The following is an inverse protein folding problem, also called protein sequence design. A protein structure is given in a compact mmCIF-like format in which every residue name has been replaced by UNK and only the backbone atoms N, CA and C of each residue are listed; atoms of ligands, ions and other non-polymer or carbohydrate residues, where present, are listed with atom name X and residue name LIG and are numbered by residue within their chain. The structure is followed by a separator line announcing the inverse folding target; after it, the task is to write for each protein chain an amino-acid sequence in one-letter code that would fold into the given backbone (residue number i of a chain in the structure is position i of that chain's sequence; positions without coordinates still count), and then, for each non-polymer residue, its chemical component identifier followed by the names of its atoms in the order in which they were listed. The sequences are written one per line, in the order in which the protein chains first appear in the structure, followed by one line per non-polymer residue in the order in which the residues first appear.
data_IF_941302889722
#
_entry.id   IF_941302889722
#
_cell.length_a   1.000
_cell.length_b   1.000
_cell.length_c   1.000
_cell.angle_alpha   90.00
_cell.angle_beta   90.00
_cell.angle_gamma   90.00
#
_symmetry.space_group_name_H-M   'P 1'
#
loop_
_entity.id
_entity.type
_entity.pdbx_description
1 polymer ?
#
# COMPACT_ATOMS: atom_id res chain seq x y z
N UNK A 1 -35.85 5.03 -11.02
CA UNK A 1 -35.73 6.46 -11.59
C UNK A 1 -36.18 7.31 -10.76
N UNK A 2 -35.36 7.61 -10.10
CA UNK A 2 -35.26 8.91 -9.00
C UNK A 2 -33.73 9.00 -7.82
N UNK A 3 -32.78 9.40 -8.61
CA UNK A 3 -31.54 9.88 -8.22
C UNK A 3 -30.96 10.98 -8.78
N UNK A 4 -31.41 11.32 -9.93
CA UNK A 4 -30.77 12.88 -10.83
C UNK A 4 -31.21 14.33 -10.53
N UNK A 5 -31.99 14.25 -9.10
CA UNK A 5 -33.12 15.50 -9.10
C UNK A 5 -32.19 16.40 -7.76
N UNK A 6 -31.79 15.74 -6.94
CA UNK A 6 -31.59 16.11 -5.64
C UNK A 6 -30.03 17.14 -5.64
N UNK A 7 -29.06 16.67 -6.75
CA UNK A 7 -27.56 17.72 -7.55
C UNK A 7 -27.88 18.56 -8.25
N UNK A 8 -29.52 18.88 -9.03
CA UNK A 8 -29.55 20.07 -9.82
C UNK A 8 -30.08 20.93 -8.84
N UNK A 9 -31.07 20.77 -7.82
CA UNK A 9 -31.71 21.78 -6.75
C UNK A 9 -30.88 22.49 -5.95
N UNK A 10 -29.47 21.85 -4.91
CA UNK A 10 -28.59 22.24 -4.93
C UNK A 10 -27.79 23.41 -5.88
N UNK A 11 -27.40 23.06 -6.63
CA UNK A 11 -26.75 23.72 -7.61
C UNK A 11 -27.28 25.13 -8.49
N UNK A 12 -28.84 24.85 -8.05
CA UNK A 12 -29.72 26.15 -8.21
C UNK A 12 -30.36 26.99 -6.96
N UNK A 13 -29.87 25.88 -5.69
CA UNK A 13 -30.28 27.31 -4.68
C UNK A 13 -28.79 27.98 -4.39
N UNK A 14 -27.72 27.92 -5.23
CA UNK A 14 -26.30 28.41 -4.58
C UNK A 14 -26.76 29.13 -5.90
N UNK A 15 -26.57 29.04 -6.93
CA UNK A 15 -26.59 29.82 -7.79
C UNK A 15 -27.78 31.36 -7.54
N UNK A 16 -28.85 31.03 -6.77
CA UNK A 16 -29.85 31.94 -6.45
C UNK A 16 -29.42 32.41 -5.38
N UNK A 17 -28.28 32.09 -4.19
CA UNK A 17 -28.08 32.69 -3.11
C UNK A 17 -26.84 33.80 -3.69
N UNK A 18 -26.05 33.30 -4.63
CA UNK A 18 -24.96 33.95 -5.01
C UNK A 18 -25.40 35.23 -6.07
N UNK A 19 -26.59 35.36 -6.76
CA UNK A 19 -27.32 36.04 -7.30
C UNK A 19 -27.66 37.42 -6.02
N UNK A 20 -28.14 37.00 -5.04
CA UNK A 20 -28.68 37.62 -3.81
C UNK A 20 -27.44 38.52 -3.14
N UNK A 21 -26.49 37.63 -3.37
CA UNK A 21 -25.32 38.45 -2.38
C UNK A 21 -24.21 39.23 -3.31
N UNK A 22 -24.62 39.26 -4.23
CA UNK A 22 -24.14 40.67 -5.58
C UNK A 22 -25.07 41.69 -5.66
N UNK A 23 -25.92 41.57 -5.78
CA UNK A 23 -26.91 42.43 -5.50
C UNK A 23 -27.27 42.92 -4.20
N UNK A 24 -26.50 42.76 -3.15
CA UNK A 24 -26.50 43.13 -1.66
C UNK A 24 -25.34 43.73 -1.34
N UNK A 25 -24.17 43.63 -2.43
CA UNK A 25 -22.80 44.06 -1.88
C UNK A 25 -22.11 44.67 -3.75
N UNK A 26 -22.57 45.61 -4.05
CA UNK A 26 -22.20 46.46 -5.36
C UNK A 26 -20.90 47.11 -5.35
N UNK A 27 -20.18 47.59 -4.14
CA UNK A 27 -18.99 47.58 -3.96
C UNK A 27 -17.70 46.82 -3.27
N UNK A 28 -18.07 45.80 -3.62
CA UNK A 28 -16.84 44.96 -4.16
C UNK A 28 -16.39 44.33 -5.34
N UNK A 29 -15.86 45.05 -5.75
CA UNK A 29 -15.20 44.78 -7.44
C UNK A 29 -14.31 43.46 -7.13
N UNK A 30 -15.56 42.61 -7.13
CA UNK A 30 -15.31 41.27 -7.12
C UNK A 30 -14.11 40.67 -8.74
N UNK A 31 -13.17 40.59 -8.86
CA UNK A 31 -12.41 39.75 -10.23
C UNK A 31 -12.82 38.30 -10.18
N UNK A 32 -13.62 38.98 -11.63
CA UNK A 32 -14.64 37.15 -11.40
C UNK A 32 -13.17 35.95 -11.77
N UNK A 33 -12.04 35.97 -11.73
CA UNK A 33 -11.13 35.50 -11.68
C UNK A 33 -10.77 34.51 -9.97
N UNK A 34 -11.61 35.24 -9.18
CA UNK A 34 -11.39 34.80 -7.50
C UNK A 34 -12.38 33.49 -7.40
N UNK A 35 -13.66 33.41 -8.60
CA UNK A 35 -14.40 32.53 -8.29
C UNK A 35 -13.61 30.90 -8.92
N UNK A 36 -12.93 31.12 -10.10
CA UNK A 36 -12.10 29.77 -10.62
C UNK A 36 -10.90 29.52 -9.83
N UNK A 37 -10.68 30.63 -8.18
CA UNK A 37 -9.74 30.03 -7.39
C UNK A 37 -9.95 29.49 -6.04
N UNK A 38 -11.70 29.18 -5.65
CA UNK A 38 -11.59 28.96 -4.53
C UNK A 38 -11.40 27.50 -4.13
N UNK A 39 -10.38 27.53 -3.53
CA UNK A 39 -9.58 26.12 -2.86
C UNK A 39 -11.50 24.95 -1.99
N UNK A 40 -11.22 24.12 -2.79
CA UNK A 40 -12.81 22.98 -1.89
C UNK A 40 -12.17 23.34 -0.29
N UNK A 41 -13.14 22.98 0.25
CA UNK A 41 -13.31 23.13 1.51
C UNK A 41 -12.17 22.38 2.20
N UNK A 42 -11.66 21.19 1.63
CA UNK A 42 -10.91 19.95 2.54
C UNK A 42 -9.16 20.43 1.79
N UNK A 43 -9.41 20.97 0.93
CA UNK A 43 -7.96 21.93 0.04
C UNK A 43 -7.84 22.99 1.41
N UNK A 44 -8.88 23.92 1.47
CA UNK A 44 -8.42 24.83 2.70
C UNK A 44 -8.18 24.77 4.19
N UNK A 45 -9.23 23.60 4.57
CA UNK A 45 -8.91 22.71 5.96
C UNK A 45 -7.48 22.18 5.83
N UNK A 46 -6.77 21.36 4.64
CA UNK A 46 -5.72 20.73 4.92
C UNK A 46 -4.56 21.96 4.94
N UNK A 47 -4.88 23.13 3.78
CA UNK A 47 -3.87 24.54 4.13
C UNK A 47 -3.44 24.91 5.58
N UNK A 48 -4.50 24.88 6.11
CA UNK A 48 -4.97 25.61 7.90
C UNK A 48 -4.40 23.84 8.65
N UNK A 49 -4.43 22.77 8.40
CA UNK A 49 -4.10 21.82 9.25
C UNK A 49 -3.08 21.10 8.66
N UNK A 50 -2.18 21.81 8.34
CA UNK A 50 -0.56 21.50 8.40
C UNK A 50 -0.31 20.02 8.92
N UNK A 51 0.75 19.00 7.82
CA UNK A 51 1.16 17.83 9.36
C UNK A 51 2.39 18.15 9.37
N UNK A 52 2.99 18.41 10.54
CA UNK A 52 4.29 18.64 10.69
C UNK A 52 5.26 17.73 11.35
N UNK A 53 4.61 16.18 11.76
CA UNK A 53 5.70 15.01 11.87
C UNK A 53 6.06 14.57 10.77
N UNK A 54 7.14 13.59 10.98
CA UNK A 54 7.74 13.20 10.14
C UNK A 54 7.34 11.72 9.22
N UNK A 55 7.07 11.46 8.34
CA UNK A 55 6.75 10.20 7.55
C UNK A 55 7.86 9.42 7.43
N UNK A 56 8.10 8.15 7.16
CA UNK A 56 8.86 7.22 6.83
C UNK A 56 8.73 6.13 5.40
N UNK A 57 9.47 5.91 4.49
CA UNK A 57 8.62 4.64 4.10
C UNK A 57 9.43 3.32 3.97
N UNK A 58 8.46 2.40 3.93
CA UNK A 58 9.13 0.92 4.49
C UNK A 58 8.59 -0.06 3.36
N UNK A 59 9.79 -0.70 2.55
CA UNK A 59 9.50 -1.23 1.24
C UNK A 59 10.34 -2.43 2.07
N UNK A 60 9.46 -3.89 1.68
CA UNK A 60 9.52 -5.49 1.70
C UNK A 60 10.40 -5.21 0.15
N UNK A 61 11.67 -5.90 0.02
CA UNK A 61 12.09 -6.34 -0.63
C UNK A 61 12.74 -7.94 -0.99
N UNK A 62 12.76 -8.07 -1.80
CA UNK A 62 14.05 -9.54 -2.21
C UNK A 62 14.42 -10.25 -3.62
N UNK A 63 15.16 -10.77 -3.79
CA UNK A 63 15.64 -11.53 -4.77
C UNK A 63 16.30 -12.47 -4.71
N UNK A 64 15.21 -13.46 -5.68
CA UNK A 64 15.06 -14.53 -5.33
C UNK A 64 16.21 -15.41 -6.40
N UNK A 65 16.44 -14.51 -7.03
CA UNK A 65 17.85 -15.04 -8.05
C UNK A 65 19.27 -14.78 -7.49
N UNK A 66 19.07 -13.93 -6.14
CA UNK A 66 20.39 -13.84 -5.27
C UNK A 66 21.20 -15.89 -4.95
N UNK A 67 21.92 -16.08 -5.70
CA UNK A 67 22.66 -17.44 -5.31
C UNK A 67 22.94 -17.52 -3.60
N UNK A 68 23.28 -16.87 -2.73
CA UNK A 68 23.27 -16.75 -1.49
C UNK A 68 21.90 -17.10 -0.41
N UNK A 69 20.89 -16.41 -1.05
CA UNK A 69 19.09 -16.01 -0.96
C UNK A 69 18.85 -17.08 -1.13
N UNK A 70 19.09 -18.03 -2.40
CA UNK A 70 18.63 -19.05 -2.82
C UNK A 70 18.71 -20.17 -2.23
N UNK A 71 20.30 -20.35 -1.51
CA UNK A 71 21.11 -21.91 -0.82
C UNK A 71 20.45 -21.56 0.22
N UNK A 72 20.22 -20.27 1.04
CA UNK A 72 19.90 -19.93 2.04
C UNK A 72 18.28 -20.47 2.53
N UNK A 73 17.39 -20.56 1.28
CA UNK A 73 15.91 -20.65 1.36
C UNK A 73 15.83 -22.38 1.06
N UNK A 74 16.54 -22.96 -0.01
CA UNK A 74 16.20 -24.12 -0.38
C UNK A 74 16.82 -25.40 0.41
N UNK A 75 17.57 -24.89 1.43
CA UNK A 75 18.01 -25.15 2.90
C UNK A 75 17.06 -25.29 3.94
N UNK A 76 15.88 -24.67 3.74
CA UNK A 76 14.95 -25.36 5.16
C UNK A 76 13.51 -25.55 3.90
N UNK A 77 13.46 -25.67 2.92
CA UNK A 77 12.41 -26.75 2.10
C UNK A 77 12.49 -28.30 2.48
N UNK A 78 13.33 -28.80 3.00
CA UNK A 78 12.96 -30.49 3.38
C UNK A 78 12.59 -30.31 4.91
N UNK A 79 12.42 -29.11 5.62
CA UNK A 79 12.37 -28.81 7.15
C UNK A 79 11.47 -28.46 7.76
N UNK A 80 10.37 -28.12 6.68
CA UNK A 80 9.14 -27.46 6.83
C UNK A 80 7.55 -28.57 6.64
N UNK A 81 7.07 -28.82 7.62
CA UNK A 81 5.73 -29.42 7.40
C UNK A 81 4.54 -28.39 6.65
N UNK A 82 3.63 -28.68 6.16
CA UNK A 82 2.90 -27.90 5.95
C UNK A 82 2.56 -26.46 4.98
N UNK A 83 4.09 -26.39 4.34
CA UNK A 83 4.02 -25.29 3.01
C UNK A 83 3.14 -25.28 2.32
N UNK A 84 2.34 -24.24 2.18
CA UNK A 84 0.93 -24.31 0.91
C UNK A 84 1.97 -23.95 -0.30
N UNK A 85 1.64 -25.23 -1.80
CA UNK A 85 2.25 -25.02 -2.67
C UNK A 85 2.44 -23.48 -3.36
N UNK A 86 0.87 -22.49 -3.18
CA UNK A 86 1.69 -21.52 -3.33
C UNK A 86 2.47 -20.44 -2.81
N UNK A 87 2.92 -21.02 -1.43
CA UNK A 87 4.12 -20.36 -0.23
C UNK A 87 5.31 -20.43 -1.24
N UNK A 88 5.26 -21.49 -2.04
CA UNK A 88 6.70 -21.81 -2.60
C UNK A 88 7.10 -21.40 -4.19
N UNK A 89 5.83 -20.35 -4.47
CA UNK A 89 5.93 -19.85 -5.65
C UNK A 89 7.33 -18.86 -6.14
N UNK A 90 7.79 -19.33 -7.27
CA UNK A 90 8.59 -18.48 -7.84
C UNK A 90 8.26 -17.39 -7.63
N UNK A 91 7.40 -16.35 -8.11
CA UNK A 91 6.87 -15.33 -8.38
C UNK A 91 6.98 -14.78 -7.01
N UNK A 92 6.93 -15.47 -5.83
CA UNK A 92 6.75 -14.20 -4.18
C UNK A 92 8.43 -14.07 -4.48
N UNK A 93 9.81 -14.76 -5.14
CA UNK A 93 10.99 -13.89 -4.44
C UNK A 93 11.39 -13.41 -6.32
N UNK A 94 10.48 -13.09 -7.07
CA UNK A 94 11.56 -13.05 -8.59
C UNK A 94 11.27 -11.54 -8.19
N UNK A 95 13.00 -10.85 -8.52
CA UNK A 95 12.64 -9.51 -8.67
C UNK A 95 12.23 -8.92 -10.34
N UNK A 96 11.33 -8.31 -10.70
CA UNK A 96 11.24 -8.08 -11.81
C UNK A 96 11.41 -6.37 -12.44
N UNK A 97 12.29 -5.95 -10.92
CA UNK A 97 13.05 -4.29 -11.30
C UNK A 97 11.64 -3.60 -10.87
N UNK A 98 10.82 -4.17 -10.25
CA UNK A 98 9.24 -3.13 -9.56
C UNK A 98 10.13 -2.43 -8.29
N UNK A 99 10.77 -2.31 -7.55
CA UNK A 99 11.40 -1.82 -6.77
C UNK A 99 11.89 -0.78 -7.25
N UNK A 100 13.04 -0.82 -8.10
CA UNK A 100 13.45 0.56 -8.77
C UNK A 100 12.38 1.21 -9.27
N UNK A 101 11.09 0.94 -10.35
CA UNK A 101 9.99 1.95 -10.88
C UNK A 101 9.81 2.21 -9.36
N UNK A 102 9.20 1.82 -8.34
CA UNK A 102 8.75 2.53 -7.33
C UNK A 102 9.04 3.27 -6.91
N UNK A 103 10.75 3.07 -6.41
CA UNK A 103 11.49 4.60 -5.58
C UNK A 103 11.94 5.35 -6.46
N UNK A 104 11.73 5.48 -8.14
CA UNK A 104 11.43 6.72 -9.37
C UNK A 104 9.97 6.92 -8.54
N UNK A 105 8.88 6.45 -8.26
CA UNK A 105 7.55 7.28 -8.42
C UNK A 105 7.92 7.68 -7.16
N UNK A 106 7.93 7.24 -6.15
CA UNK A 106 8.19 8.20 -4.85
C UNK A 106 8.81 9.22 -4.63
N UNK A 107 10.55 9.31 -5.49
CA UNK A 107 11.28 10.62 -5.52
C UNK A 107 10.39 11.50 -6.33
N UNK A 108 9.42 11.41 -7.49
CA UNK A 108 8.57 11.64 -8.14
C UNK A 108 7.49 12.83 -7.57
N UNK A 109 6.10 12.00 -6.83
CA UNK A 109 5.64 12.09 -5.86
C UNK A 109 5.19 12.38 -4.88
N UNK A 110 6.36 11.93 -3.68
CA UNK A 110 6.38 11.95 -2.85
C UNK A 110 7.91 12.43 -2.06
N UNK A 111 8.26 13.74 -2.71
CA UNK A 111 9.72 14.62 -2.27
C UNK A 111 9.69 14.64 -0.70
N UNK A 112 8.51 14.83 0.16
CA UNK A 112 8.31 15.09 1.36
C UNK A 112 8.48 13.99 2.21
N UNK A 113 8.79 12.69 1.66
CA UNK A 113 9.03 11.74 2.67
C UNK A 113 10.74 11.96 3.32
N UNK A 114 10.83 11.41 4.62
CA UNK A 114 11.75 11.56 5.29
C UNK A 114 12.68 10.70 5.21
N UNK A 115 12.50 9.43 5.82
CA UNK A 115 13.82 8.53 5.23
C UNK A 115 12.78 7.37 4.41
N UNK A 116 13.68 6.65 3.87
CA UNK A 116 13.21 5.13 2.58
C UNK A 116 13.82 4.33 3.87
N UNK A 117 13.27 3.44 3.84
CA UNK A 117 13.65 1.95 4.94
C UNK A 117 13.20 0.97 3.86
N UNK A 118 14.22 0.52 3.58
CA UNK A 118 14.56 -0.83 2.64
C UNK A 118 14.84 -2.08 3.21
N UNK A 119 13.60 -2.85 3.79
CA UNK A 119 13.75 -4.27 4.43
C UNK A 119 14.43 -5.61 3.78
N UNK A 120 15.42 -6.36 3.89
CA UNK A 120 16.02 -7.28 2.95
C UNK A 120 16.63 -8.26 3.64
N UNK A 121 16.78 -9.39 3.09
CA UNK A 121 17.31 -10.84 3.81
C UNK A 121 18.60 -10.63 3.56
N UNK A 122 19.80 -9.58 4.08
CA UNK A 122 21.08 -9.58 3.64
C UNK A 122 21.58 -9.44 2.26
N UNK A 123 20.80 -8.41 1.58
CA UNK A 123 20.62 -8.24 -0.10
C UNK A 123 20.46 -6.73 -0.53
N UNK A 124 21.67 -6.00 -1.25
CA UNK A 124 21.47 -4.49 -1.87
C UNK A 124 21.11 -5.13 -3.25
N UNK A 125 20.43 -4.37 -3.91
CA UNK A 125 19.99 -4.74 -5.27
C UNK A 125 21.06 -3.54 -5.85
N UNK A 126 21.57 -4.34 -6.85
CA UNK A 126 23.12 -3.85 -7.67
C UNK A 126 22.69 -2.39 -8.03
N UNK A 127 21.86 -1.89 -8.74
CA UNK A 127 21.52 -0.80 -9.53
C UNK A 127 21.09 0.40 -8.50
N UNK A 128 21.37 0.28 -7.05
CA UNK A 128 20.89 0.96 -6.01
C UNK A 128 22.16 1.78 -5.60
N UNK A 129 21.81 3.49 -5.77
CA UNK A 129 22.92 4.16 -4.91
C UNK A 129 22.70 4.04 -2.94
N UNK A 130 23.73 3.72 -2.56
CA UNK A 130 23.46 3.52 -0.63
C UNK A 130 24.09 4.89 -0.66
N UNK A 131 24.40 5.60 -1.42
CA UNK A 131 25.37 7.02 -0.44
C UNK A 131 24.24 8.08 -0.57
N UNK A 132 22.98 8.03 -0.85
CA UNK A 132 22.05 9.46 -1.43
C UNK A 132 21.51 9.45 0.10
N UNK A 133 22.12 9.44 0.96
CA UNK A 133 21.58 9.60 2.44
C UNK A 133 20.04 9.11 2.92
N UNK A 134 19.37 9.12 1.87
CA UNK A 134 17.66 9.16 2.39
C UNK A 134 17.32 7.45 2.27
N UNK A 135 17.78 7.00 1.81
CA UNK A 135 17.35 5.52 1.41
C UNK A 135 18.68 4.87 2.28
N UNK A 136 17.66 3.77 3.72
CA UNK A 136 18.55 3.20 4.80
C UNK A 136 17.96 1.59 4.44
N UNK A 137 19.35 0.55 4.19
CA UNK A 137 19.05 -0.59 4.28
C UNK A 137 18.44 -1.21 5.55
N UNK A 138 17.93 -2.19 5.70
CA UNK A 138 17.58 -2.68 7.02
C UNK A 138 17.19 -4.17 7.08
N UNK A 139 18.32 -5.46 7.43
CA UNK A 139 18.25 -6.67 7.43
C UNK A 139 17.44 -7.07 8.21
N UNK A 140 16.23 -7.95 8.18
CA UNK A 140 15.36 -9.02 9.09
C UNK A 140 16.20 -9.12 10.65
N UNK A 141 17.54 -9.53 10.41
CA UNK A 141 17.94 -9.55 11.99
C UNK A 141 18.15 -8.40 12.72
N UNK A 142 17.54 -7.24 12.26
CA UNK A 142 18.07 -6.01 12.68
C UNK A 142 16.82 -5.60 14.03
N UNK A 143 14.87 -6.36 13.24
CA UNK A 143 14.48 -5.71 13.91
C UNK A 143 13.16 -7.44 14.32
N UNK A 144 13.47 -8.43 13.85
CA UNK A 144 12.81 -9.45 13.95
C UNK A 144 13.76 -10.88 15.28
N UNK A 145 13.07 -10.98 15.74
CA UNK A 145 13.94 -11.95 16.66
C UNK A 145 14.59 -13.22 16.27
N UNK A 146 15.78 -13.39 16.91
CA UNK A 146 16.68 -14.60 16.17
C UNK A 146 15.89 -15.93 15.87
N UNK A 147 15.52 -16.45 16.94
CA UNK A 147 14.62 -17.60 17.26
C UNK A 147 13.66 -17.66 15.68
N UNK A 148 13.30 -16.92 15.51
CA UNK A 148 12.05 -16.55 14.04
C UNK A 148 13.07 -16.46 13.18
N UNK A 149 14.46 -16.94 12.71
CA UNK A 149 15.21 -16.29 11.78
C UNK A 149 15.78 -18.00 11.35
N UNK A 150 16.19 -17.81 9.86
CA UNK A 150 15.89 -16.26 8.87
C UNK A 150 14.07 -17.17 8.64
N UNK A 151 13.80 -16.24 7.95
CA UNK A 151 12.12 -15.91 7.55
C UNK A 151 11.92 -15.98 6.02
N UNK A 152 11.55 -16.34 5.15
CA UNK A 152 10.95 -15.82 3.43
C UNK A 152 9.66 -15.68 3.49
N UNK A 153 8.78 -15.60 5.04
CA UNK A 153 7.22 -15.75 4.63
C UNK A 153 6.82 -13.99 5.30
N UNK A 154 6.32 -13.31 4.39
CA UNK A 154 6.21 -11.96 4.19
C UNK A 154 5.32 -11.44 5.67
N UNK A 155 4.31 -12.64 6.15
CA UNK A 155 3.39 -12.41 7.20
C UNK A 155 4.51 -12.32 8.37
N UNK A 156 5.28 -13.04 8.54
CA UNK A 156 6.64 -13.02 9.98
C UNK A 156 7.02 -11.57 9.91
N UNK A 157 7.36 -11.31 8.99
CA UNK A 157 8.34 -9.84 8.09
C UNK A 157 7.34 -8.67 8.31
N UNK A 158 6.34 -9.07 8.06
CA UNK A 158 4.94 -7.78 8.91
C UNK A 158 4.82 -7.71 9.69
N UNK A 159 4.73 -8.79 10.69
CA UNK A 159 4.41 -8.78 12.08
C UNK A 159 5.62 -8.17 13.19
N UNK A 160 6.97 -7.55 12.23
CA UNK A 160 7.81 -6.77 12.92
C UNK A 160 8.39 -5.67 12.52
N UNK A 161 7.61 -5.22 11.76
CA UNK A 161 8.37 -3.82 10.75
C UNK A 161 8.15 -2.75 11.87
N UNK A 162 7.28 -2.45 12.59
CA UNK A 162 7.17 -1.92 13.50
C UNK A 162 7.88 -1.56 14.82
N UNK A 163 9.31 -2.40 14.80
CA UNK A 163 10.27 -3.04 15.67
C UNK A 163 11.17 -2.12 14.76
N UNK A 164 11.22 -1.77 13.49
CA UNK A 164 12.64 -1.18 13.17
C UNK A 164 13.09 -0.27 13.75
N UNK A 165 14.35 0.10 14.25
CA UNK A 165 14.97 0.91 14.77
C UNK A 165 15.05 1.81 14.40
N UNK A 166 14.66 3.47 14.47
CA UNK A 166 14.82 4.51 14.28
C UNK A 166 13.71 4.94 13.16
N UNK A 167 12.78 3.75 12.61
CA UNK A 167 11.94 4.34 12.56
C UNK A 167 10.77 5.69 13.31
N UNK A 168 10.43 6.29 11.89
CA UNK A 168 9.11 7.76 12.74
C UNK A 168 8.23 6.73 13.28
N UNK A 169 7.40 7.40 14.04
CA UNK A 169 6.11 7.04 14.14
C UNK A 169 5.27 6.78 13.32
N UNK A 170 5.07 7.81 12.26
CA UNK A 170 4.32 7.43 11.55
C UNK A 170 5.06 7.25 9.83
N UNK A 171 4.35 6.15 9.21
CA UNK A 171 5.05 5.51 8.54
C UNK A 171 4.13 5.03 7.11
N UNK A 172 4.86 4.77 5.90
CA UNK A 172 3.76 4.11 4.69
C UNK A 172 4.57 3.12 4.79
N UNK A 173 4.02 2.07 4.62
CA UNK A 173 4.43 0.57 4.06
C UNK A 173 3.81 0.22 2.97
N UNK A 174 4.90 -0.20 2.30
CA UNK A 174 4.48 -0.15 0.32
C UNK A 174 4.92 -1.60 0.33
N UNK A 175 4.33 -2.42 -0.33
CA UNK A 175 5.35 -3.73 -1.56
C UNK A 175 5.96 -3.01 -2.55
N UNK A 176 7.04 -3.29 -2.77
CA UNK A 176 7.80 -3.04 -4.26
C UNK A 176 7.27 -2.73 -5.30
N UNK A 177 5.93 -3.75 -5.66
CA UNK A 177 4.65 -3.90 -6.51
C UNK A 177 3.87 -3.08 -6.53
N UNK A 178 3.73 -1.57 -5.76
CA UNK A 178 2.90 -0.41 -5.78
C UNK A 178 3.31 1.00 -5.50
N UNK A 179 3.04 1.59 -7.13
CA UNK A 179 3.15 3.07 -7.53
C UNK A 179 2.91 4.07 -7.40
N UNK A 180 3.36 5.28 -6.52
CA UNK A 180 2.57 6.46 -6.33
C UNK A 180 2.42 6.76 -8.08
N UNK A 181 1.06 7.47 -8.31
CA UNK A 181 0.50 7.56 -10.06
C UNK A 181 0.40 9.13 -10.07
N UNK A 182 0.44 10.12 -9.04
CA UNK A 182 0.36 11.56 -9.10
C UNK A 182 1.21 11.97 -7.86
N UNK A 183 1.57 13.56 -7.74
CA UNK A 183 1.85 13.97 -6.88
C UNK A 183 0.93 13.90 -5.61
N UNK A 184 1.33 13.76 -4.40
CA UNK A 184 1.31 13.48 -3.33
C UNK A 184 1.49 14.66 -2.09
N UNK A 185 0.95 14.50 -0.74
CA UNK A 185 1.71 15.27 0.03
C UNK A 185 1.08 14.22 1.18
N UNK A 186 1.58 14.92 2.40
CA UNK A 186 1.51 14.13 3.86
C UNK A 186 -0.46 14.01 4.04
N UNK A 187 -0.87 14.56 3.61
CA UNK A 187 -2.41 14.57 3.77
C UNK A 187 -3.08 13.61 2.90
N UNK A 188 -2.07 13.33 1.99
CA UNK A 188 -2.50 12.30 1.22
C UNK A 188 -3.00 11.02 1.98
N UNK A 189 -2.38 10.52 3.07
CA UNK A 189 -2.07 8.86 3.36
C UNK A 189 -2.56 9.40 5.11
N UNK A 190 -1.98 10.50 5.44
CA UNK A 190 -2.84 11.13 7.12
C UNK A 190 -3.58 11.84 7.61
N UNK A 191 -4.29 11.79 8.52
CA UNK A 191 -5.19 13.39 8.74
C UNK A 191 -4.08 14.11 9.72
N UNK A 192 -4.48 15.82 9.61
CA UNK A 192 -3.33 16.34 10.55
C UNK A 192 -3.37 16.10 12.04
N UNK A 193 -4.39 15.10 12.78
CA UNK A 193 -4.72 14.77 14.01
C UNK A 193 -3.80 13.65 14.03
N UNK A 194 -2.74 13.28 12.86
CA UNK A 194 -2.65 11.62 13.24
C UNK A 194 -2.98 10.47 12.69
N UNK A 195 -4.22 10.11 12.15
CA UNK A 195 -4.77 9.07 12.22
C UNK A 195 -4.17 8.66 10.67
N UNK A 196 -3.97 7.23 10.49
CA UNK A 196 -3.66 6.81 8.94
C UNK A 196 -5.32 7.16 7.88
N UNK A 197 -5.03 6.99 6.98
CA UNK A 197 -6.20 6.46 6.17
C UNK A 197 -6.06 5.15 5.58
N UNK A 198 -6.99 4.70 5.49
CA UNK A 198 -7.25 2.82 4.95
C UNK A 198 -7.65 2.91 3.76
N UNK A 199 -7.16 2.81 2.65
CA UNK A 199 -7.91 2.84 1.22
C UNK A 199 -8.81 1.70 1.54
N UNK A 200 -9.77 1.96 0.93
CA UNK A 200 -10.91 0.58 0.66
C UNK A 200 -11.09 0.29 -0.39
N UNK A 201 -10.76 -1.12 -0.51
CA UNK A 201 -10.98 -1.64 -1.71
C UNK A 201 -12.45 -2.44 -1.99
N UNK A 202 -13.09 -1.46 -3.35
CA UNK A 202 -13.76 -0.74 -3.80
C UNK A 202 -14.48 -2.05 -4.85
N UNK A 203 -13.64 -2.59 -5.02
CA UNK A 203 -13.92 -4.36 -5.45
C UNK A 203 -14.51 -5.30 -4.88
N UNK A 204 -13.57 -5.05 -3.09
CA UNK A 204 -14.39 -6.26 -1.99
C UNK A 204 -15.81 -6.57 -2.08
N UNK A 205 -16.21 -7.39 -3.17
CA UNK A 205 -17.30 -8.63 -3.09
C UNK A 205 -16.29 -9.77 -3.13
N UNK A 206 -15.45 -9.80 -2.46
CA UNK A 206 -14.64 -11.17 -2.75
C UNK A 206 -14.75 -11.65 -1.04
N UNK A 207 -15.30 -11.61 0.21
CA UNK A 207 -14.95 -12.28 1.26
C UNK A 207 -15.78 -13.43 1.24
N UNK A 208 -17.48 -13.40 0.66
CA UNK A 208 -17.58 -14.56 0.97
C UNK A 208 -17.12 -15.86 -0.08
N UNK A 209 -16.42 -15.78 -0.92
CA UNK A 209 -14.92 -16.39 -1.82
C UNK A 209 -14.14 -16.75 -0.94
N UNK A 210 -13.10 -15.99 -0.03
CA UNK A 210 -12.44 -16.24 0.64
C UNK A 210 -12.41 -17.51 1.88
N UNK A 211 -13.37 -17.91 2.06
CA UNK A 211 -14.21 -18.94 3.11
C UNK A 211 -13.87 -20.07 2.40
N UNK A 212 -13.92 -20.33 1.17
CA UNK A 212 -13.69 -21.19 0.19
C UNK A 212 -12.60 -21.50 -0.42
N UNK A 213 -11.71 -20.56 -0.60
CA UNK A 213 -10.31 -20.38 -1.64
C UNK A 213 -9.27 -20.39 -0.02
N UNK A 214 -8.64 -21.81 -0.88
CA UNK A 214 -7.46 -22.23 0.68
C UNK A 214 -6.17 -21.63 0.19
N UNK A 215 -6.03 -20.77 -0.56
CA UNK A 215 -4.46 -19.94 -0.68
C UNK A 215 -4.06 -18.94 0.69
N UNK A 216 -3.10 -19.13 0.53
CA UNK A 216 -2.36 -18.58 1.72
C UNK A 216 -2.82 -16.49 2.35
N UNK A 217 -3.27 -16.03 1.27
CA UNK A 217 -3.35 -14.68 1.13
C UNK A 217 -4.89 -14.81 1.71
N UNK A 218 -6.13 -15.71 0.64
CA UNK A 218 -7.61 -15.62 1.10
C UNK A 218 -7.52 -16.24 2.60
N UNK A 219 -6.86 -17.01 3.12
CA UNK A 219 -7.06 -17.87 4.21
C UNK A 219 -6.22 -16.47 5.51
N UNK A 220 -5.35 -15.83 4.92
CA UNK A 220 -4.84 -14.86 5.92
C UNK A 220 -6.09 -13.98 6.44
N UNK A 221 -6.88 -12.99 5.48
CA UNK A 221 -7.97 -12.61 5.90
C UNK A 221 -9.32 -12.96 6.41
N UNK A 222 -9.26 -14.55 6.13
CA UNK A 222 -10.39 -15.25 6.55
C UNK A 222 -10.23 -15.90 8.54
N UNK A 223 -8.66 -16.16 8.59
CA UNK A 223 -8.36 -16.04 9.74
C UNK A 223 -8.21 -14.86 10.50
N UNK A 224 -8.38 -13.51 10.04
CA UNK A 224 -8.43 -12.33 10.88
C UNK A 224 -9.95 -12.00 11.02
N UNK A 225 -11.22 -12.28 10.57
CA UNK A 225 -12.65 -12.65 10.53
C UNK A 225 -12.96 -13.38 11.47
N UNK A 226 -12.30 -14.66 11.51
CA UNK A 226 -12.57 -15.38 12.03
C UNK A 226 -11.95 -15.14 14.11
N UNK A 227 -11.16 -14.44 13.89
CA UNK A 227 -10.64 -14.06 15.00
C UNK A 227 -11.71 -13.07 15.72
N UNK A 228 -11.67 -12.17 14.90
CA UNK A 228 -12.91 -11.05 15.50
C UNK A 228 -14.52 -12.31 16.14
N UNK A 229 -14.53 -12.65 14.99
CA UNK A 229 -15.82 -13.56 15.24
C UNK A 229 -15.62 -14.13 16.77
N UNK A 230 -14.64 -15.03 17.08
CA UNK A 230 -13.86 -15.47 18.45
C UNK A 230 -14.25 -14.92 19.40
N UNK A 231 -13.45 -13.50 19.68
CA UNK A 231 -13.31 -12.30 20.54
C UNK A 231 -14.97 -11.45 20.82
N UNK A 232 -15.85 -11.58 20.02
CA UNK A 232 -17.04 -10.80 20.03
C UNK A 232 -16.65 -9.66 19.45
N UNK A 233 -15.81 -9.03 18.87
CA UNK A 233 -15.28 -7.46 18.63
C UNK A 233 -16.10 -7.27 17.87
N UNK A 234 -17.19 -6.04 17.67
CA UNK A 234 -18.08 -5.79 16.32
C UNK A 234 -17.01 -4.84 15.26
N UNK A 235 -17.25 -5.23 14.39
CA UNK A 235 -16.34 -4.78 13.07
C UNK A 235 -17.06 -5.16 11.81
N UNK A 236 -16.40 -4.29 10.68
CA UNK A 236 -17.48 -3.73 9.35
C UNK A 236 -16.70 -5.07 8.34
N UNK A 237 -17.35 -6.39 8.12
CA UNK A 237 -16.42 -7.33 7.48
C UNK A 237 -15.95 -7.13 6.28
N UNK A 238 -16.65 -5.89 5.84
CA UNK A 238 -16.78 -5.38 4.40
C UNK A 238 -15.57 -4.12 4.21
N UNK A 239 -14.79 -3.82 4.98
CA UNK A 239 -13.73 -3.30 5.80
C UNK A 239 -12.18 -4.17 5.02
N UNK A 240 -12.19 -3.20 3.35
CA UNK A 240 -10.85 -4.69 3.31
C UNK A 240 -10.23 -3.35 2.07
N UNK A 241 -9.01 -3.37 3.16
CA UNK A 241 -7.93 -2.60 2.26
C UNK A 241 -8.03 -2.71 0.46
N UNK A 242 -7.37 -1.68 0.31
CA UNK A 242 -7.12 -2.21 -1.08
C UNK A 242 -5.38 -2.22 -1.23
N UNK A 243 -4.62 -3.53 -2.47
CA UNK A 243 -3.78 -3.72 -2.35
C UNK A 243 -2.81 -2.69 -2.93
N UNK A 244 -2.21 -1.58 -1.75
CA UNK A 244 -1.58 -0.44 -2.32
C UNK A 244 -0.48 -0.20 -1.02
N UNK A 245 -0.88 1.76 -0.63
CA UNK A 245 -0.10 2.21 0.65
C UNK A 245 -0.87 1.91 1.56
N UNK A 246 0.42 1.81 2.61
CA UNK A 246 -0.08 1.00 4.39
C UNK A 246 -0.17 2.37 5.34
N UNK A 247 -0.39 3.40 5.68
CA UNK A 247 -0.22 4.65 6.41
C UNK A 247 -0.59 3.64 7.51
N UNK A 248 0.53 3.81 8.27
CA UNK A 248 0.72 2.93 9.82
C UNK A 248 0.96 4.14 10.78
N UNK A 249 0.53 3.78 12.07
CA UNK A 249 1.79 4.34 13.42
C UNK A 249 2.38 2.84 14.23
N UNK A 250 3.60 3.50 14.54
CA UNK A 250 4.25 2.32 15.77
C UNK A 250 3.28 2.18 16.35
N UNK A 251 2.88 2.79 17.05
CA UNK A 251 1.74 2.77 18.50
C UNK A 251 0.43 1.54 17.97
N UNK A 252 0.25 2.04 16.96
CA UNK A 252 -1.18 1.03 16.20
C UNK A 252 -0.65 -0.13 15.56
N UNK A 253 0.85 -0.39 15.05
CA UNK A 253 1.35 -1.62 15.02
C UNK A 253 1.54 -2.84 16.08
N UNK A 254 2.13 -1.52 17.04
CA UNK A 254 2.02 -2.29 18.75
C UNK A 254 1.16 -2.79 18.86
N UNK A 255 -0.39 -2.16 19.07
CA UNK A 255 -1.35 -2.42 19.69
C UNK A 255 -1.96 -3.40 18.88
N UNK A 256 -2.03 -3.34 17.39
CA UNK A 256 -2.19 -4.66 17.02
C UNK A 256 -1.61 -5.95 17.11
N UNK A 257 -0.17 -5.57 16.80
CA UNK A 257 0.07 -7.13 17.45
C UNK A 257 -0.23 -7.38 18.69
N UNK A 258 -0.42 -6.68 19.78
CA UNK A 258 -0.77 -7.49 21.18
C UNK A 258 -2.10 -7.94 21.13
N UNK A 259 -2.72 -6.95 20.17
CA UNK A 259 -4.41 -7.89 20.56
C UNK A 259 -4.71 -9.39 19.58
N UNK A 260 -3.36 -9.51 18.54
CA UNK A 260 -3.14 -10.68 17.75
C UNK A 260 -2.56 -11.62 18.52
N UNK A 261 -1.64 -11.16 19.43
CA UNK A 261 -0.69 -11.69 20.32
C UNK A 261 -0.20 -13.17 20.24
N UNK A 262 -0.99 -14.01 20.38
CA UNK A 262 -1.77 -15.72 20.33
C UNK A 262 -1.23 -15.49 19.17
N UNK A 263 -1.86 -15.24 18.04
CA UNK A 263 -2.24 -16.14 16.36
C UNK A 263 -1.20 -15.65 15.83
N UNK A 264 -0.69 -14.44 16.23
CA UNK A 264 0.75 -14.13 15.43
C UNK A 264 1.65 -14.79 15.64
N UNK A 265 2.02 -15.00 17.59
CA UNK A 265 3.41 -16.11 17.69
C UNK A 265 3.30 -17.83 17.32
N UNK A 266 1.72 -18.18 16.87
CA UNK A 266 1.49 -19.09 16.66
C UNK A 266 2.36 -19.42 15.07
N UNK A 267 2.23 -18.61 14.16
CA UNK A 267 3.02 -19.14 12.75
C UNK A 267 4.37 -18.02 12.75
N UNK A 268 5.44 -17.33 13.59
CA UNK A 268 6.34 -17.27 13.92
C UNK A 268 7.68 -17.56 13.07
N UNK A 269 7.02 -19.05 13.45
CA UNK A 269 8.44 -19.87 12.81
C UNK A 269 7.96 -20.65 11.84
N UNK A 270 6.63 -19.79 10.74
CA UNK A 270 6.91 -20.56 9.72
C UNK A 270 7.80 -19.81 8.60
N UNK A 271 8.82 -20.55 7.99
CA UNK A 271 9.77 -20.04 7.03
C UNK A 271 8.82 -19.86 5.77
N UNK A 272 8.18 -20.61 5.42
CA UNK A 272 7.49 -19.96 4.23
C UNK A 272 5.95 -19.75 4.46
N UNK A 273 5.14 -19.38 4.01
CA UNK A 273 4.18 -18.87 3.98
C UNK A 273 2.83 -20.14 3.80
N UNK A 274 2.15 -20.13 5.04
CA UNK A 274 1.16 -21.56 5.13
C UNK A 274 -0.22 -21.01 4.46
N UNK A 275 -1.18 -21.39 5.39
CA UNK A 275 -2.45 -20.91 5.55
C UNK A 275 -3.07 -20.52 7.11
N UNK A 276 -2.19 -20.58 7.73
CA UNK A 276 -2.59 -19.70 9.47
C UNK A 276 -2.03 -19.12 9.94
N UNK A 277 -1.75 -18.16 8.76
CA UNK A 277 -1.28 -16.27 8.59
C UNK A 277 -2.55 -15.63 9.18
N UNK A 278 -2.07 -14.33 9.67
CA UNK A 278 -2.92 -13.12 9.00
C UNK A 278 -2.49 -11.99 8.48
N UNK A 279 -3.20 -11.84 7.68
CA UNK A 279 -2.33 -10.77 6.85
C UNK A 279 -2.18 -9.00 7.75
N UNK A 280 -1.17 -8.60 8.14
CA UNK A 280 -0.88 -7.83 9.53
C UNK A 280 -1.42 -6.52 8.88
N UNK A 281 -0.41 -5.89 7.67
CA UNK A 281 -1.10 -4.51 7.23
C UNK A 281 -2.05 -4.65 6.59
N UNK A 282 -2.18 -5.35 5.35
CA UNK A 282 -3.59 -5.09 4.25
C UNK A 282 -4.78 -5.73 4.72
N UNK A 283 -4.82 -6.44 6.14
CA UNK A 283 -6.12 -6.84 6.46
C UNK A 283 -6.16 -6.34 8.09
N UNK A 284 -5.58 -6.97 9.16
CA UNK A 284 -5.87 -7.80 10.44
C UNK A 284 -5.50 -6.14 10.84
N UNK A 285 -4.31 -5.19 11.21
CA UNK A 285 -4.32 -3.91 11.58
C UNK A 285 -5.42 -2.97 11.20
N UNK A 286 -5.86 -2.73 9.69
CA UNK A 286 -6.99 -2.00 9.02
C UNK A 286 -8.24 -1.96 9.87
N UNK A 287 -8.91 -3.18 10.20
CA UNK A 287 -9.87 -3.65 10.39
C UNK A 287 -9.92 -3.55 11.77
N UNK A 288 -9.06 -3.87 12.62
CA UNK A 288 -8.97 -3.60 14.14
C UNK A 288 -9.09 -2.24 14.30
N UNK A 289 -8.21 -1.31 13.79
CA UNK A 289 -8.76 0.47 13.87
C UNK A 289 -9.59 0.96 13.52
N UNK A 290 -10.39 0.65 12.65
CA UNK A 290 -11.69 0.95 11.91
C UNK A 290 -12.76 0.27 13.55
N UNK A 291 -12.26 -1.08 14.05
CA UNK A 291 -13.42 -1.25 14.84
C UNK A 291 -12.96 0.25 16.38
N UNK A 292 -11.78 0.90 16.43
CA UNK A 292 -11.30 1.51 17.17
C UNK A 292 -11.57 2.64 17.14
N UNK A 293 -11.98 3.09 15.86
CA UNK A 293 -12.34 4.43 15.27
C UNK A 293 -10.69 5.27 15.16
N UNK A 294 -10.08 4.33 15.04
CA UNK A 294 -8.24 4.96 15.03
C UNK A 294 -7.97 5.07 13.10
N UNK A 295 -8.89 4.52 12.57
CA UNK A 295 -8.26 5.25 11.00
C UNK A 295 -9.44 5.60 9.93
N UNK A 296 -9.40 6.35 9.18
CA UNK A 296 -10.18 7.24 8.26
C UNK A 296 -10.29 6.27 7.17
N UNK A 297 -11.26 5.38 6.69
CA UNK A 297 -11.69 4.98 5.71
C UNK A 297 -11.51 6.04 4.19
N UNK A 298 -11.07 5.65 2.89
CA UNK A 298 -10.38 6.30 2.42
C UNK A 298 -11.06 5.38 0.74
N UNK A 299 -12.16 6.18 0.42
CA UNK A 299 -12.27 5.40 -1.14
C UNK A 299 -11.67 6.69 -2.23
N UNK A 300 -10.72 5.81 -2.65
CA UNK A 300 -9.25 6.26 -3.62
C UNK A 300 -9.24 5.18 -4.94
N UNK A 301 -9.40 6.02 -5.65
CA UNK A 301 -9.41 5.54 -7.50
C UNK A 301 -7.91 4.91 -7.35
N UNK A 302 -7.76 3.29 -7.87
CA UNK A 302 -6.74 2.75 -7.92
C UNK A 302 -6.66 1.71 -9.08
N UNK A 303 -5.58 1.31 -9.94
CA UNK A 303 -5.50 0.31 -10.40
C UNK A 303 -4.59 -1.04 -9.99
N UNK A 304 -5.08 -2.09 -9.88
CA UNK A 304 -4.53 -3.45 -9.96
C UNK A 304 -4.75 -4.11 -10.34
N UNK A 305 -3.71 -4.54 -11.04
CA UNK A 305 -3.36 -5.85 -12.45
C UNK A 305 -2.46 -6.48 -11.83
N UNK A 306 -3.03 -7.82 -12.24
CA UNK A 306 -2.06 -9.00 -12.14
C UNK A 306 -1.16 -9.03 -13.59
N UNK A 307 0.18 -9.05 -13.38
CA UNK A 307 1.38 -8.90 -14.54
C UNK A 307 0.76 -10.65 -16.22
N UNK A 308 -0.04 -10.99 -15.20
CA UNK A 308 -0.26 -12.66 -16.25
C UNK A 308 -2.13 -12.36 -17.05
N UNK A 309 -2.32 -11.45 -16.46
CA UNK A 309 -3.60 -11.46 -16.98
C UNK A 309 -3.92 -11.03 -18.69
N UNK A 310 -4.79 -11.44 -19.20
CA UNK A 310 -5.18 -11.65 -20.62
C UNK A 310 -5.52 -10.29 -21.42
N UNK A 311 -5.77 -9.42 -20.53
CA UNK A 311 -6.14 -7.84 -20.68
C UNK A 311 -5.26 -7.02 -19.99
N UNK A 312 -3.92 -7.28 -19.82
CA UNK A 312 -3.28 -6.37 -18.60
C UNK A 312 -2.75 -5.37 -19.74
N UNK A 313 -2.65 -5.63 -21.22
CA UNK A 313 -2.32 -4.62 -21.80
C UNK A 313 -3.49 -3.17 -22.27
N UNK A 314 -4.66 -3.81 -21.71
CA UNK A 314 -5.67 -2.70 -21.45
C UNK A 314 -5.36 -2.10 -20.63
N UNK A 315 -5.17 -2.52 -19.17
CA UNK A 315 -4.87 -1.85 -18.25
C UNK A 315 -3.94 -0.65 -18.12
N UNK A 316 -2.42 -1.46 -18.78
CA UNK A 316 -1.58 -0.93 -18.83
C UNK A 316 -1.38 0.59 -19.96
N UNK A 317 -2.31 0.02 -20.40
CA UNK A 317 -2.75 1.39 -21.68
C UNK A 317 -3.28 2.69 -21.00
N UNK A 318 -4.43 1.99 -20.26
CA UNK A 318 -5.29 3.18 -19.06
C UNK A 318 -4.68 3.62 -17.86
N UNK A 319 -3.76 2.89 -17.60
CA UNK A 319 -2.53 3.39 -16.57
C UNK A 319 -1.56 4.84 -16.99
N UNK A 320 -1.24 4.34 -18.44
CA UNK A 320 -0.34 5.43 -19.14
C UNK A 320 -1.20 6.70 -19.66
N UNK A 321 -2.82 6.27 -20.16
CA UNK A 321 -3.51 7.59 -20.51
C UNK A 321 -4.24 8.32 -18.96
N UNK A 322 -4.28 7.64 -18.16
CA UNK A 322 -4.76 8.55 -17.09
C UNK A 322 -3.33 9.42 -16.30
N UNK A 323 -2.38 9.12 -16.26
CA UNK A 323 -1.41 9.97 -16.65
C UNK A 323 -1.11 11.08 -17.79
N UNK A 324 -1.60 10.98 -19.05
CA UNK A 324 -1.23 11.82 -19.88
C UNK A 324 -2.40 12.53 -19.75
N UNK A 325 -3.89 12.18 -19.70
CA UNK A 325 -5.16 12.97 -19.04
C UNK A 325 -5.26 13.81 -17.91
N UNK A 326 -4.00 13.81 -17.08
CA UNK A 326 -3.65 14.23 -15.51
C UNK A 326 -5.48 13.67 -14.74
N UNK A 327 -5.80 12.49 -15.03
CA UNK A 327 -6.90 12.12 -13.64
C UNK A 327 -6.05 10.48 -13.20
N UNK A 328 -4.69 10.19 -13.22
CA UNK A 328 -3.75 9.48 -12.57
C UNK A 328 -4.59 9.25 -10.91
N UNK A 329 -4.67 8.00 -10.84
CA UNK A 329 -5.01 7.76 -9.18
C UNK A 329 -3.99 7.92 -8.43
N UNK A 330 -4.26 7.74 -7.31
CA UNK A 330 -3.30 8.26 -6.01
C UNK A 330 -2.32 7.07 -6.24
N UNK A 331 -2.13 5.79 -6.56
CA UNK A 331 -1.33 4.96 -6.89
C UNK A 331 -2.07 3.95 -7.65
N UNK A 332 -0.82 3.35 -8.21
CA UNK A 332 -1.50 1.60 -9.31
C UNK A 332 -0.91 0.17 -8.63
N UNK A 333 -1.52 -0.71 -8.72
CA UNK A 333 -0.24 -1.63 -8.38
C UNK A 333 -0.21 -3.04 -9.44
N UNK A 334 1.01 -3.63 -9.68
CA UNK A 334 1.22 -4.16 -10.76
C UNK A 334 1.83 -5.84 -10.08
N UNK A 335 1.35 -6.63 -9.35
CA UNK A 335 1.44 -7.92 -8.80
C UNK A 335 1.35 -8.81 -9.62
N UNK A 336 2.93 -9.73 -9.29
CA UNK A 336 3.29 -11.08 -10.25
C UNK A 336 3.04 -11.95 -9.60
N UNK A 337 2.08 -13.13 -9.82
CA UNK A 337 1.81 -14.46 -9.44
C UNK A 337 1.74 -15.32 -10.19
N UNK A 338 2.13 -16.43 -9.20
CA UNK A 338 2.76 -17.52 -9.72
C UNK A 338 3.48 -18.16 -10.72
N UNK A 339 3.20 -18.99 -11.45
CA UNK A 339 4.34 -19.46 -13.00
C UNK A 339 3.93 -19.47 -13.82
N UNK A 340 4.56 -19.19 -15.14
CA UNK A 340 4.39 -19.08 -16.45
C UNK A 340 5.51 -19.44 -17.65
N UNK A 341 5.40 -20.34 -18.44
CA UNK A 341 6.93 -20.59 -19.46
C UNK A 341 6.57 -18.61 -20.44
N UNK A 342 5.71 -17.89 -20.22
CA UNK A 342 5.83 -16.72 -20.76
C UNK A 342 6.25 -15.77 -20.24
N UNK A 343 6.86 -15.88 -18.79
CA UNK A 343 7.61 -14.83 -18.32
C UNK A 343 8.37 -13.89 -19.05
N UNK A 344 9.65 -14.34 -19.36
CA UNK A 344 9.99 -13.22 -20.60
C UNK A 344 9.30 -11.99 -20.73
N UNK A 345 7.78 -12.51 -21.53
CA UNK A 345 6.98 -11.57 -22.47
C UNK A 345 6.50 -10.62 -21.00
N UNK A 346 5.94 -11.07 -19.96
CA UNK A 346 5.34 -10.75 -19.19
C UNK A 346 6.36 -9.13 -18.68
N UNK A 347 7.43 -9.81 -18.15
CA UNK A 347 8.31 -8.77 -17.73
C UNK A 347 8.78 -7.59 -18.49
N UNK A 348 9.15 -8.28 -20.06
CA UNK A 348 8.96 -7.25 -21.24
C UNK A 348 7.50 -5.95 -20.73
N UNK A 349 6.49 -6.85 -21.23
CA UNK A 349 5.62 -5.19 -20.95
C UNK A 349 5.36 -4.45 -19.90
N UNK A 350 5.56 -5.44 -18.43
CA UNK A 350 5.76 -4.33 -17.32
C UNK A 350 6.78 -3.51 -17.11
N UNK A 351 8.06 -4.04 -17.75
CA UNK A 351 8.78 -2.63 -17.97
C UNK A 351 8.79 -2.11 -19.35
N UNK A 352 7.96 -2.19 -19.93
CA UNK A 352 7.28 -1.29 -21.49
C UNK A 352 6.73 -0.36 -20.38
N UNK A 353 5.53 -0.98 -19.69
CA UNK A 353 4.78 0.32 -18.80
C UNK A 353 5.50 1.01 -18.08
N UNK A 354 6.21 0.41 -17.28
CA UNK A 354 7.12 1.09 -15.99
C UNK A 354 7.91 2.08 -16.59
N UNK A 355 8.79 1.95 -17.31
CA UNK A 355 9.64 2.90 -18.47
C UNK A 355 8.92 4.10 -18.59
N UNK A 356 7.74 3.47 -19.49
CA UNK A 356 7.00 5.18 -20.02
C UNK A 356 6.23 5.53 -18.81
N UNK A 357 5.67 5.04 -17.83
CA UNK A 357 5.12 6.10 -16.74
C UNK A 357 6.49 6.46 -16.24
N UNK A 358 7.28 6.31 -15.75
CA UNK A 358 8.64 6.72 -14.84
C UNK A 358 9.67 6.83 -15.64
N UNK A 359 10.11 7.19 -17.25
CA UNK A 359 11.38 7.29 -17.81
C UNK A 359 12.31 8.01 -17.00
N UNK A 360 12.73 8.61 -16.02
CA UNK A 360 13.69 9.52 -15.04
C UNK A 360 13.98 8.83 -14.40
N UNK A 361 15.38 7.90 -14.32
CA UNK A 361 15.97 7.63 -12.84
C UNK A 361 16.41 8.43 -12.00
N UNK A 362 16.50 8.07 -10.85
CA UNK A 362 15.95 8.65 -9.66
C UNK A 362 17.59 8.56 -8.86
N UNK A 363 17.42 9.90 -7.84
CA UNK A 363 18.45 9.69 -7.32
C UNK A 363 19.21 8.42 -6.52
N UNK A 364 18.46 7.55 -6.57
CA UNK A 364 18.43 6.43 -5.83
C UNK A 364 19.29 4.99 -6.99
N UNK A 365 19.15 5.91 -8.07
CA UNK A 365 20.30 4.85 -9.20
C UNK A 365 21.14 5.05 -8.99
N UNK A 366 22.40 4.29 -9.30
CA UNK A 366 23.87 4.71 -9.59
C UNK A 366 24.30 4.94 -11.05
#
# INVERSE_FOLDING_TARGET
MEYKTKASFFRRFYSALCDELIELHPATGGCGSCLEKMLTIDERIQKKLEIKFPIDVVYTWVDGGDPLHAEKRNSFLPKQNNIHPNGLENARFRDNEELRYSLRALETFAPWVRKIILVTDAQIPNWLNTLNGKIQIVDHKDFIPHEYLPTFNSHVIEAFLHKIPELAEHYIYLNDDVFLARQTTKASFFSSNGLPFGFVDWRARRLSGYKFTKTPHAQSYFNTLKFFEQKHVETNPKFITAHGPYPATKTNAKATFEFFDKEIISFLNNKFRTTEELAFYSHAMPLWLYSQKKIIPCDEKYYYVQTRRRDRLAYYKAILNSKKDNVAPLFFCINDVGNSKKIAKYQKDLHKVLTAYFPQPSTYEK
#
